data_IF_821196035661
#
_entry.id   IF_821196035661
#
_cell.length_a   1.000
_cell.length_b   1.000
_cell.length_c   1.000
_cell.angle_alpha   90.00
_cell.angle_beta   90.00
_cell.angle_gamma   90.00
#
_symmetry.space_group_name_H-M   'P 1'
#
loop_
_entity.id
_entity.type
_entity.pdbx_description
1 polymer ?
#
# COMPACT_ATOMS: atom_id res chain seq x y z
N UNK A 1 32.83 -16.34 -22.75
CA UNK A 1 31.52 -16.53 -22.44
C UNK A 1 30.71 -17.68 -21.84
N UNK A 2 30.48 -17.55 -20.86
CA UNK A 2 29.31 -18.22 -20.45
C UNK A 2 28.83 -18.02 -18.91
N UNK A 3 28.37 -16.46 -19.35
CA UNK A 3 27.00 -16.49 -18.18
C UNK A 3 25.88 -17.08 -18.03
N UNK A 4 26.15 -17.50 -16.75
CA UNK A 4 25.27 -18.62 -16.28
C UNK A 4 23.91 -17.94 -16.09
N UNK A 5 22.91 -18.17 -17.16
CA UNK A 5 21.59 -17.75 -17.41
C UNK A 5 20.63 -18.69 -16.32
N UNK A 6 21.26 -19.84 -16.05
CA UNK A 6 20.07 -20.22 -14.96
C UNK A 6 20.91 -20.10 -13.48
N UNK A 7 21.51 -20.15 -13.55
CA UNK A 7 22.10 -18.70 -11.99
C UNK A 7 21.19 -17.10 -11.87
N UNK A 8 21.29 -16.74 -13.02
CA UNK A 8 20.61 -15.21 -13.07
C UNK A 8 19.15 -15.34 -13.21
N UNK A 9 18.52 -16.32 -13.82
CA UNK A 9 16.98 -16.41 -14.11
C UNK A 9 16.23 -17.28 -12.57
N UNK A 10 17.24 -18.33 -12.01
CA UNK A 10 16.74 -18.83 -10.87
C UNK A 10 17.08 -18.44 -9.59
N UNK A 11 18.26 -17.22 -9.89
CA UNK A 11 18.35 -16.33 -8.42
C UNK A 11 17.64 -15.78 -9.01
N UNK A 12 16.86 -14.89 -9.54
CA UNK A 12 15.71 -13.57 -9.83
C UNK A 12 14.40 -14.44 -9.02
N UNK A 13 13.89 -15.67 -9.85
CA UNK A 13 12.66 -16.12 -9.49
C UNK A 13 12.80 -16.17 -8.31
N UNK A 14 14.01 -17.46 -7.41
CA UNK A 14 14.51 -17.35 -5.80
C UNK A 14 13.74 -16.09 -4.96
N UNK A 15 14.51 -15.05 -5.55
CA UNK A 15 14.69 -14.34 -5.26
C UNK A 15 13.10 -13.31 -4.88
N UNK A 16 12.49 -13.05 -6.18
CA UNK A 16 10.64 -12.82 -6.12
C UNK A 16 9.77 -13.83 -5.45
N UNK A 17 10.33 -15.33 -5.21
CA UNK A 17 9.45 -15.96 -4.06
C UNK A 17 10.06 -15.71 -3.09
N UNK A 18 10.75 -15.79 -2.43
CA UNK A 18 11.37 -15.58 -0.95
C UNK A 18 10.71 -14.43 -0.24
N UNK A 19 10.70 -13.33 -1.35
CA UNK A 19 10.42 -12.15 -0.77
C UNK A 19 8.19 -11.69 -0.76
N UNK A 20 8.17 -12.84 -1.39
CA UNK A 20 6.51 -13.19 -1.63
C UNK A 20 6.14 -13.67 -0.65
N UNK A 21 7.18 -15.10 -0.16
CA UNK A 21 6.91 -15.37 1.30
C UNK A 21 7.43 -14.35 2.37
N UNK A 22 8.29 -13.69 2.59
CA UNK A 22 8.66 -13.11 3.91
C UNK A 22 7.51 -11.76 3.96
N UNK A 23 7.19 -11.29 2.99
CA UNK A 23 5.84 -10.19 2.99
C UNK A 23 4.42 -10.60 3.49
N UNK A 24 4.41 -12.30 2.94
CA UNK A 24 2.77 -12.75 3.36
C UNK A 24 2.98 -13.10 4.80
N UNK A 25 4.32 -13.64 5.61
CA UNK A 25 4.50 -13.90 7.10
C UNK A 25 4.25 -12.72 7.68
N UNK A 26 4.71 -11.71 7.05
CA UNK A 26 5.10 -9.95 8.09
C UNK A 26 3.27 -9.83 7.98
N UNK A 27 2.71 -9.62 7.08
CA UNK A 27 1.22 -9.00 6.56
C UNK A 27 0.52 -10.43 7.45
N UNK A 28 0.45 -11.55 7.87
CA UNK A 28 -0.42 -12.71 8.60
C UNK A 28 -0.08 -12.31 9.81
N UNK A 29 0.96 -12.16 10.11
CA UNK A 29 1.24 -11.82 11.52
C UNK A 29 0.50 -10.09 12.50
N UNK A 30 0.46 -9.79 11.44
CA UNK A 30 -0.24 -8.17 12.00
C UNK A 30 -1.76 -7.88 11.72
N UNK A 31 -2.29 -8.98 10.92
CA UNK A 31 -3.77 -8.92 10.62
C UNK A 31 -4.89 -8.57 11.19
N UNK A 32 -4.38 -8.69 12.75
CA UNK A 32 -5.20 -9.37 14.24
C UNK A 32 -5.33 -7.68 14.67
N UNK A 33 -4.38 -6.86 14.41
CA UNK A 33 -4.23 -5.60 15.03
C UNK A 33 -4.35 -4.21 14.61
N UNK A 34 -5.20 -4.93 13.47
CA UNK A 34 -5.91 -3.38 12.56
C UNK A 34 -6.96 -2.75 13.02
N UNK A 35 -7.95 -3.62 14.10
CA UNK A 35 -9.22 -2.98 14.10
C UNK A 35 -9.37 -2.19 15.01
N UNK A 36 -8.74 -2.07 16.05
CA UNK A 36 -8.38 -0.63 17.23
C UNK A 36 -8.58 0.19 16.61
N UNK A 37 -7.48 0.31 15.39
CA UNK A 37 -6.94 1.75 14.71
C UNK A 37 -8.15 2.52 13.85
N UNK A 38 -9.18 1.91 13.25
CA UNK A 38 -10.45 1.94 12.47
C UNK A 38 -11.07 2.61 12.97
N UNK A 39 -11.28 3.07 14.51
CA UNK A 39 -12.62 3.27 15.67
C UNK A 39 -11.57 5.01 15.38
N UNK A 40 -10.26 4.96 15.35
CA UNK A 40 -10.12 6.45 15.88
C UNK A 40 -10.19 7.27 14.31
N UNK A 41 -9.46 6.65 13.38
CA UNK A 41 -9.20 7.36 12.17
C UNK A 41 -10.73 8.57 11.75
N UNK A 42 -11.56 8.77 12.87
CA UNK A 42 -13.00 9.45 12.35
C UNK A 42 -13.01 10.52 12.93
N UNK A 43 -11.58 10.67 14.36
CA UNK A 43 -11.85 12.08 15.05
C UNK A 43 -10.97 12.93 14.39
N UNK A 44 -9.88 12.93 13.43
CA UNK A 44 -9.42 14.33 13.14
C UNK A 44 -8.24 14.30 12.08
N UNK A 45 -8.43 14.97 10.73
CA UNK A 45 -8.03 15.24 9.88
C UNK A 45 -6.33 14.43 9.82
N UNK A 46 -5.49 15.25 10.62
CA UNK A 46 -4.14 14.83 11.01
C UNK A 46 -4.01 13.75 11.37
N UNK A 47 -5.31 12.92 12.38
CA UNK A 47 -5.19 11.53 13.07
C UNK A 47 -4.96 10.78 11.41
N UNK A 48 -5.70 10.93 10.63
CA UNK A 48 -5.94 10.12 9.56
C UNK A 48 -4.20 9.41 8.96
N UNK A 49 -3.32 10.79 8.62
CA UNK A 49 -2.02 10.46 8.22
C UNK A 49 -1.42 9.64 9.62
N UNK A 50 -1.49 10.06 10.27
CA UNK A 50 -0.75 8.84 11.88
C UNK A 50 -0.88 7.71 11.62
N UNK A 51 -2.33 7.42 11.45
CA UNK A 51 -3.18 5.43 11.17
C UNK A 51 -2.32 4.97 10.02
N UNK A 52 -2.55 5.85 8.92
CA UNK A 52 -1.70 5.27 7.50
C UNK A 52 -0.43 4.76 7.66
N UNK A 53 0.49 5.89 8.60
CA UNK A 53 1.29 5.46 9.06
C UNK A 53 1.95 4.60 9.89
N UNK A 54 1.43 4.43 10.65
CA UNK A 54 1.38 3.42 11.41
C UNK A 54 0.62 1.84 10.93
N UNK A 55 -0.69 1.94 10.51
CA UNK A 55 -0.80 0.79 9.92
C UNK A 55 -0.37 0.18 8.81
N UNK A 56 0.74 1.02 8.33
CA UNK A 56 1.12 0.49 7.32
C UNK A 56 2.82 -0.40 7.75
N UNK A 57 3.36 0.09 8.83
CA UNK A 57 4.41 -0.08 9.96
C UNK A 57 4.09 -1.63 10.39
N UNK A 58 2.84 -1.75 10.77
CA UNK A 58 2.44 -2.72 11.40
C UNK A 58 1.90 -3.66 9.95
N UNK A 59 1.18 -3.36 9.03
CA UNK A 59 0.62 -4.06 7.86
C UNK A 59 1.85 -4.53 7.25
N UNK A 60 3.17 -3.90 6.95
CA UNK A 60 4.02 -4.38 6.40
C UNK A 60 3.97 -4.21 4.73
N UNK A 61 2.21 -3.43 4.28
CA UNK A 61 1.91 -3.40 3.05
C UNK A 61 1.41 -1.70 2.79
N UNK A 62 1.79 -0.73 2.09
CA UNK A 62 0.99 0.58 1.65
C UNK A 62 0.29 0.21 0.71
N UNK A 63 0.28 -0.86 -0.42
CA UNK A 63 -1.25 -1.12 -0.55
C UNK A 63 -2.20 -1.83 -0.47
N UNK A 64 -2.01 -2.51 0.56
CA UNK A 64 -3.24 -3.03 1.37
C UNK A 64 -3.95 -1.73 2.26
N UNK A 65 -3.23 -1.67 3.03
CA UNK A 65 -3.67 -0.30 3.96
C UNK A 65 -4.29 0.82 2.96
N UNK A 66 -3.93 1.17 1.79
CA UNK A 66 -4.68 2.36 0.59
C UNK A 66 -5.86 1.69 0.16
N UNK A 67 -5.53 0.45 -0.21
CA UNK A 67 -7.17 -0.42 -0.56
C UNK A 67 -8.34 -0.47 0.51
N UNK A 68 -7.63 -0.83 1.66
CA UNK A 68 -8.69 -0.68 2.67
C UNK A 68 -8.84 1.10 3.19
N UNK A 69 -8.36 1.89 2.98
CA UNK A 69 -9.35 3.50 2.98
C UNK A 69 -10.09 3.39 1.74
N UNK A 70 -9.88 2.90 0.61
CA UNK A 70 -10.45 3.27 -0.31
C UNK A 70 -11.71 2.35 -0.47
N UNK A 71 -11.79 1.35 0.15
CA UNK A 71 -12.90 0.53 0.53
C UNK A 71 -14.01 1.17 1.61
N UNK A 72 -13.54 1.74 2.68
CA UNK A 72 -13.75 2.94 3.79
C UNK A 72 -14.55 3.87 2.69
N UNK A 73 -13.78 4.66 1.64
CA UNK A 73 -13.70 6.08 0.93
C UNK A 73 -15.49 5.51 0.38
N UNK A 74 -15.28 4.18 -0.28
CA UNK A 74 -16.68 3.50 -1.39
C UNK A 74 -17.81 3.39 -0.59
N UNK A 75 -17.64 2.95 0.83
CA UNK A 75 -18.82 2.89 1.60
C UNK A 75 -19.45 4.25 2.25
N UNK A 76 -18.47 5.96 1.85
CA UNK A 76 -18.92 6.88 2.61
C UNK A 76 -18.39 6.97 3.83
N UNK A 77 -17.77 5.97 4.72
CA UNK A 77 -17.69 6.32 6.05
C UNK A 77 -15.75 6.94 6.65
N UNK A 78 -15.40 7.26 5.52
CA UNK A 78 -14.94 8.83 5.39
C UNK A 78 -14.31 8.95 4.22
N UNK A 79 -14.14 10.54 4.40
CA UNK A 79 -14.09 11.56 3.45
C UNK A 79 -13.07 11.30 2.38
N UNK A 80 -12.84 12.00 0.88
CA UNK A 80 -11.69 12.08 0.43
C UNK A 80 -10.43 12.22 1.07
N UNK A 81 -10.29 13.45 1.17
CA UNK A 81 -9.08 14.10 2.38
C UNK A 81 -8.71 13.24 3.25
N UNK A 82 -10.10 12.44 3.84
CA UNK A 82 -9.29 11.47 5.24
C UNK A 82 -8.61 10.97 4.59
N UNK A 83 -9.12 9.85 3.50
CA UNK A 83 -8.15 8.77 2.71
C UNK A 83 -7.52 9.32 1.90
N UNK A 84 -7.40 10.50 1.90
CA UNK A 84 -5.59 11.01 0.73
C UNK A 84 -4.51 11.24 2.07
N UNK A 85 -4.68 11.83 3.02
CA UNK A 85 -4.03 11.68 4.05
C UNK A 85 -3.95 10.18 4.38
N UNK A 86 -4.51 9.38 5.08
CA UNK A 86 -3.97 7.61 5.20
C UNK A 86 -3.29 7.44 4.67
N UNK A 87 -3.27 7.92 2.85
CA UNK A 87 -3.02 7.10 2.05
C UNK A 87 -1.57 7.66 2.11
N UNK A 88 -0.94 9.08 2.44
CA UNK A 88 0.05 10.10 2.70
C UNK A 88 0.63 9.02 3.49
N UNK A 89 -0.23 8.77 4.85
CA UNK A 89 0.61 8.32 6.12
C UNK A 89 1.27 7.06 5.89
N UNK A 90 0.41 6.35 4.86
CA UNK A 90 0.73 4.78 4.45
C UNK A 90 1.96 4.02 3.81
N UNK A 91 2.44 5.48 2.67
CA UNK A 91 3.81 5.89 1.99
C UNK A 91 4.72 6.06 2.86
N UNK A 92 4.51 6.66 3.74
CA UNK A 92 5.64 6.94 4.73
C UNK A 92 5.94 5.62 5.47
N UNK A 93 4.79 4.68 6.02
CA UNK A 93 5.12 3.67 6.99
C UNK A 93 6.08 2.96 6.25
N UNK A 94 5.83 2.71 4.94
CA UNK A 94 6.49 1.82 3.69
C UNK A 94 7.79 1.91 4.46
N UNK A 95 8.29 3.38 4.44
CA UNK A 95 9.89 3.16 4.60
C UNK A 95 10.65 2.77 5.99
N UNK A 96 10.21 2.08 6.92
CA UNK A 96 10.84 1.45 8.06
C UNK A 96 11.11 0.35 7.87
N UNK A 97 10.96 -0.42 6.48
CA UNK A 97 11.73 -1.71 5.70
C UNK A 97 13.06 -1.47 5.06
N UNK A 98 12.87 -0.25 4.62
CA UNK A 98 13.90 -0.08 4.18
C UNK A 98 15.17 0.36 4.78
N UNK A 99 15.20 0.52 6.72
CA UNK A 99 16.38 0.94 7.64
C UNK A 99 15.91 -0.66 8.45
N UNK A 100 15.29 -1.60 8.51
CA UNK A 100 15.43 -2.85 8.65
C UNK A 100 16.34 -3.47 7.54
N UNK A 101 16.26 -3.49 6.50
CA UNK A 101 17.04 -4.01 5.26
C UNK A 101 18.26 -3.49 5.45
N UNK A 102 18.84 -2.23 5.69
CA UNK A 102 19.93 -1.64 5.74
C UNK A 102 20.90 -1.98 7.12
N UNK A 103 20.33 -2.24 7.81
CA UNK A 103 20.90 -2.85 9.23
C UNK A 103 21.29 -4.21 9.80
N UNK A 104 20.48 -4.81 8.36
CA UNK A 104 20.44 -6.68 8.34
C UNK A 104 21.78 -7.32 8.45
N UNK A 105 22.33 -8.06 8.91
CA UNK A 105 23.40 -8.66 8.88
C UNK A 105 23.39 -9.89 8.09
N UNK A 106 23.88 -9.86 6.94
CA UNK A 106 24.09 -10.48 5.83
C UNK A 106 25.01 -11.73 5.71
N UNK A 107 26.14 -11.58 6.24
CA UNK A 107 27.43 -12.82 6.13
C UNK A 107 26.41 -14.52 6.79
N UNK A 108 25.73 -14.42 6.91
CA UNK A 108 24.87 -15.84 7.35
C UNK A 108 24.21 -16.18 6.90
N UNK A 109 23.50 -15.73 5.43
CA UNK A 109 22.26 -16.28 4.50
C UNK A 109 22.41 -17.39 3.84
N UNK A 110 23.09 -18.30 3.79
CA UNK A 110 23.41 -20.00 4.21
C UNK A 110 23.24 -20.56 5.14
N UNK A 111 23.88 -19.99 6.49
CA UNK A 111 23.56 -20.79 7.56
C UNK A 111 22.07 -20.52 8.08
N UNK A 112 21.56 -19.29 7.76
CA UNK A 112 20.24 -19.19 8.01
C UNK A 112 19.13 -19.90 7.41
N UNK A 113 19.65 -20.27 6.05
CA UNK A 113 18.56 -21.40 5.56
C UNK A 113 18.72 -22.78 5.97
N UNK A 114 20.33 -22.89 6.18
CA UNK A 114 20.18 -24.67 7.10
C UNK A 114 19.62 -24.74 7.82
N UNK A 115 19.26 -23.68 8.96
CA UNK A 115 19.30 -23.94 10.20
C UNK A 115 17.93 -23.81 10.22
N UNK A 116 17.19 -22.85 9.41
CA UNK A 116 15.86 -22.59 9.57
C UNK A 116 15.16 -23.61 8.59
N UNK A 117 15.83 -24.67 7.85
CA UNK A 117 14.93 -25.62 7.25
C UNK A 117 15.03 -26.38 8.35
N UNK A 118 16.01 -26.76 8.99
CA UNK A 118 16.03 -28.23 9.93
C UNK A 118 14.74 -27.75 10.49
N UNK A 119 14.89 -26.41 11.80
CA UNK A 119 13.85 -25.95 12.73
C UNK A 119 12.01 -26.34 12.07
N UNK A 120 12.54 -25.58 10.89
CA UNK A 120 10.95 -26.01 10.44
C UNK A 120 10.52 -27.06 10.47
N UNK A 121 11.14 -28.21 10.40
CA UNK A 121 10.56 -29.88 9.76
C UNK A 121 10.65 -30.29 11.47
N UNK A 122 11.04 -29.59 12.46
CA UNK A 122 11.48 -30.10 14.17
C UNK A 122 9.90 -29.39 14.71
N UNK A 123 9.85 -27.95 14.63
CA UNK A 123 8.82 -27.38 15.56
C UNK A 123 7.65 -27.65 15.02
N UNK A 124 6.36 -28.13 15.96
CA UNK A 124 5.16 -27.79 15.70
C UNK A 124 4.35 -26.95 16.39
N UNK A 125 5.16 -25.91 17.19
CA UNK A 125 4.01 -24.85 17.77
C UNK A 125 4.00 -23.61 16.37
N UNK A 126 2.59 -23.54 15.92
CA UNK A 126 2.33 -22.57 15.12
C UNK A 126 3.21 -21.28 14.81
N UNK A 127 3.37 -20.57 15.89
CA UNK A 127 3.79 -19.19 16.43
C UNK A 127 5.42 -19.26 16.02
N UNK A 128 6.09 -20.30 16.47
CA UNK A 128 7.19 -20.31 16.19
C UNK A 128 7.58 -20.74 14.93
N UNK A 129 6.97 -21.56 14.34
CA UNK A 129 7.04 -22.42 12.69
C UNK A 129 7.16 -20.68 11.99
N UNK A 130 5.98 -19.89 11.89
CA UNK A 130 5.84 -18.49 11.44
C UNK A 130 7.24 -17.68 11.87
N UNK A 131 7.87 -17.43 12.72
CA UNK A 131 9.10 -16.84 12.55
C UNK A 131 10.23 -17.48 12.42
N UNK A 132 10.43 -19.16 12.02
CA UNK A 132 11.23 -20.00 11.62
C UNK A 132 11.28 -19.92 9.66
N UNK A 133 9.92 -19.68 9.76
CA UNK A 133 9.34 -19.71 7.82
C UNK A 133 9.75 -18.34 7.41
N UNK A 134 9.55 -16.67 8.30
CA UNK A 134 10.43 -15.94 7.97
C UNK A 134 11.37 -15.66 8.24
N UNK A 135 12.55 -16.10 8.75
CA UNK A 135 14.16 -16.73 8.71
C UNK A 135 14.36 -17.41 7.77
N UNK A 136 13.77 -18.32 7.37
CA UNK A 136 13.93 -19.13 5.98
C UNK A 136 13.73 -18.48 4.89
N UNK A 137 12.81 -17.33 4.95
CA UNK A 137 12.50 -16.81 3.70
C UNK A 137 13.13 -15.83 3.09
N UNK A 138 14.50 -15.27 4.56
CA UNK A 138 15.60 -13.94 4.86
C UNK A 138 16.50 -14.44 4.11
N UNK A 139 16.69 -16.16 4.50
CA UNK A 139 17.43 -16.67 4.04
C UNK A 139 17.78 -17.39 2.60
N UNK A 140 16.56 -17.36 2.12
CA UNK A 140 16.55 -17.96 0.51
C UNK A 140 16.65 -16.77 -0.18
N UNK A 141 16.23 -15.44 0.47
CA UNK A 141 16.34 -14.07 -0.47
C UNK A 141 18.28 -14.07 -0.66
N UNK A 142 18.80 -14.32 0.64
CA UNK A 142 20.21 -13.87 0.58
C UNK A 142 21.15 -14.89 -0.51
N UNK A 143 20.39 -16.17 0.00
CA UNK A 143 20.48 -17.27 -1.32
C UNK A 143 20.63 -17.08 -2.74
N UNK A 144 19.73 -16.24 -2.86
CA UNK A 144 19.13 -15.99 -4.20
C UNK A 144 19.86 -14.87 -4.83
N UNK A 145 20.70 -13.56 -4.18
CA UNK A 145 20.93 -12.30 -4.36
C UNK A 145 22.96 -13.36 -4.53
N UNK A 146 23.06 -14.48 -3.88
CA UNK A 146 24.68 -14.79 -4.12
C UNK A 146 24.52 -15.69 -5.58
N UNK A 147 23.63 -16.36 -6.03
CA UNK A 147 23.58 -16.87 -7.31
C UNK A 147 23.13 -15.80 -8.71
N UNK A 148 22.36 -14.46 -7.85
CA UNK A 148 22.48 -13.50 -8.95
C UNK A 148 23.85 -12.90 -9.04
N UNK A 149 24.34 -12.11 -8.14
CA UNK A 149 25.89 -12.13 -7.85
C UNK A 149 26.62 -12.94 -9.37
N UNK A 150 26.43 -14.28 -8.62
CA UNK A 150 27.65 -14.99 -9.65
C UNK A 150 26.93 -15.25 -11.27
N UNK A 151 25.75 -15.21 -11.33
CA UNK A 151 25.29 -15.42 -12.61
C UNK A 151 25.98 -13.46 -13.66
N UNK A 152 25.91 -12.74 -12.84
CA UNK A 152 25.95 -11.50 -13.36
C UNK A 152 27.55 -11.30 -13.24
N UNK A 153 27.97 -11.38 -12.79
CA UNK A 153 29.73 -11.38 -12.68
C UNK A 153 30.13 -11.18 -13.66
N UNK A 154 30.07 -11.96 -14.33
CA UNK A 154 30.76 -12.29 -16.29
C UNK A 154 30.30 -11.08 -17.29
N UNK A 155 29.32 -10.50 -16.79
CA UNK A 155 28.76 -9.19 -17.48
C UNK A 155 29.15 -7.75 -16.77
N UNK A 156 29.11 -7.64 -15.31
CA UNK A 156 29.46 -7.10 -15.08
C UNK A 156 30.65 -6.56 -15.06
N UNK A 157 31.56 -7.43 -15.19
CA UNK A 157 33.32 -7.38 -15.29
C UNK A 157 33.69 -7.16 -16.78
N UNK A 158 32.65 -6.88 -17.28
CA UNK A 158 32.91 -6.51 -19.18
C UNK A 158 32.69 -4.92 -19.30
N UNK A 159 34.21 -4.19 -20.04
CA UNK A 159 34.55 -3.19 -20.44
C UNK A 159 32.65 -2.59 -21.25
N UNK A 160 32.44 -2.67 -21.31
CA UNK A 160 30.65 -2.11 -22.31
C UNK A 160 30.12 -2.51 -21.39
N UNK A 161 29.98 -3.21 -19.85
CA UNK A 161 28.97 -2.95 -19.12
C UNK A 161 29.51 -1.70 -18.34
N UNK A 162 30.76 -1.82 -17.56
CA UNK A 162 31.34 -0.74 -16.98
C UNK A 162 30.80 0.30 -17.60
N UNK A 163 31.16 0.36 -19.19
CA UNK A 163 31.04 1.94 -19.75
C UNK A 163 30.05 2.34 -19.55
N UNK A 164 28.60 1.46 -19.79
CA UNK A 164 27.36 1.83 -19.81
C UNK A 164 27.19 2.44 -18.50
N UNK A 165 27.74 1.54 -17.56
CA UNK A 165 27.08 1.83 -15.83
C UNK A 165 27.76 3.33 -15.70
N UNK A 166 28.93 3.52 -15.64
CA UNK A 166 29.85 4.89 -15.99
C UNK A 166 29.06 5.98 -17.00
N UNK A 167 28.19 5.33 -18.12
CA UNK A 167 27.20 6.52 -18.49
C UNK A 167 26.22 6.56 -18.29
N UNK A 168 25.48 5.94 -17.09
CA UNK A 168 24.77 5.86 -16.34
C UNK A 168 24.82 6.80 -15.03
N UNK A 169 25.96 6.41 -14.24
CA UNK A 169 26.40 6.69 -13.09
C UNK A 169 27.31 8.02 -12.88
N UNK A 170 28.17 8.46 -14.09
CA UNK A 170 28.98 9.67 -13.65
C UNK A 170 28.55 10.67 -15.15
N UNK A 171 27.43 10.63 -15.92
CA UNK A 171 27.20 11.04 -16.84
C UNK A 171 25.58 11.72 -16.86
N UNK A 172 25.91 12.88 -15.68
CA UNK A 172 24.58 13.93 -15.28
C UNK A 172 23.47 14.02 -15.95
N UNK A 173 23.37 13.30 -17.26
CA UNK A 173 22.46 13.69 -18.28
C UNK A 173 21.12 13.31 -17.60
N UNK A 174 20.29 14.37 -17.82
CA UNK A 174 18.40 14.13 -17.38
C UNK A 174 17.79 12.88 -17.76
N UNK A 175 18.74 12.29 -18.90
CA UNK A 175 18.25 11.05 -19.85
C UNK A 175 18.45 9.40 -19.00
N UNK A 176 19.77 9.35 -18.77
CA UNK A 176 20.11 8.69 -17.94
C UNK A 176 19.72 8.40 -16.86
N UNK A 177 19.70 9.56 -15.62
CA UNK A 177 18.42 9.73 -14.82
C UNK A 177 17.17 9.00 -15.17
N UNK A 178 16.36 9.13 -15.54
CA UNK A 178 15.14 8.97 -16.09
C UNK A 178 14.60 7.71 -16.45
N UNK A 179 15.97 7.10 -17.35
CA UNK A 179 16.12 5.68 -17.74
C UNK A 179 16.10 5.07 -16.35
N UNK A 180 16.57 5.16 -15.43
CA UNK A 180 17.26 4.57 -14.22
C UNK A 180 15.77 4.80 -13.47
N UNK A 181 15.24 5.80 -12.82
CA UNK A 181 14.06 6.37 -12.62
C UNK A 181 12.62 5.35 -12.87
N UNK A 182 12.77 4.80 -14.59
CA UNK A 182 11.77 4.47 -15.38
C UNK A 182 11.85 2.64 -14.51
N UNK A 183 13.65 2.32 -15.01
CA UNK A 183 13.30 1.29 -14.71
C UNK A 183 12.85 0.43 -13.08
N UNK A 184 13.37 1.68 -12.00
CA UNK A 184 13.25 0.93 -10.96
C UNK A 184 10.93 0.99 -10.81
N UNK A 185 10.53 1.97 -11.50
CA UNK A 185 8.99 1.90 -11.82
C UNK A 185 8.24 0.35 -12.28
N UNK A 186 9.29 0.28 -13.47
CA UNK A 186 9.18 -0.60 -14.62
C UNK A 186 8.87 -2.23 -13.03
N UNK A 187 9.93 -2.47 -12.89
CA UNK A 187 10.51 -3.52 -12.32
C UNK A 187 9.11 -3.63 -10.65
N UNK A 188 9.02 -2.05 -9.77
CA UNK A 188 7.76 -2.32 -8.86
C UNK A 188 6.74 -2.46 -9.99
N UNK A 189 6.28 -2.03 -10.99
CA UNK A 189 4.94 -2.35 -11.40
C UNK A 189 4.33 -3.83 -11.64
N UNK A 190 5.59 -4.83 -12.10
CA UNK A 190 5.74 -6.22 -12.49
C UNK A 190 5.54 -6.87 -11.06
N UNK A 191 6.54 -6.33 -9.83
CA UNK A 191 6.56 -7.02 -8.38
C UNK A 191 5.49 -6.67 -7.52
N UNK A 192 5.14 -5.41 -8.14
CA UNK A 192 3.56 -4.92 -6.85
C UNK A 192 4.20 -4.38 -5.69
N UNK A 193 5.81 -4.40 -5.07
CA UNK A 193 5.95 -4.12 -3.81
C UNK A 193 7.40 -3.42 -4.21
N UNK A 194 6.85 -1.68 -3.86
CA UNK A 194 8.16 -1.06 -3.62
C UNK A 194 9.54 -1.45 -2.95
N UNK A 195 9.26 -1.88 -1.64
CA UNK A 195 10.20 -2.20 -0.43
C UNK A 195 10.67 -3.54 -0.81
N UNK A 196 10.89 -4.39 -2.28
CA UNK A 196 10.83 -5.34 -2.32
C UNK A 196 11.96 -5.13 -3.54
N UNK A 197 11.23 -4.17 -4.10
CA UNK A 197 12.51 -3.31 -5.03
C UNK A 197 13.87 -2.61 -4.02
N UNK A 198 13.68 -1.90 -2.93
CA UNK A 198 14.27 -0.79 -2.57
C UNK A 198 15.26 -2.38 -1.53
N UNK A 199 14.89 -3.38 -1.35
CA UNK A 199 15.31 -4.45 -0.86
C UNK A 199 16.56 -4.53 -1.69
N UNK A 200 16.37 -5.03 -2.47
CA UNK A 200 16.68 -5.22 -3.74
C UNK A 200 17.98 -3.98 -4.12
N UNK A 201 17.49 -3.08 -4.07
CA UNK A 201 18.91 -2.21 -4.33
C UNK A 201 19.96 -1.87 -3.35
N UNK A 202 19.11 -2.24 -2.17
CA UNK A 202 20.18 -2.01 -1.28
C UNK A 202 21.21 -3.13 -1.44
N UNK A 203 20.48 -4.63 -1.68
CA UNK A 203 21.75 -5.71 -2.06
C UNK A 203 22.89 -5.39 -2.76
N UNK A 204 22.21 -4.97 -4.13
CA UNK A 204 22.57 -4.75 -5.42
C UNK A 204 24.02 -3.49 -4.90
N UNK A 205 23.46 -2.35 -4.46
CA UNK A 205 24.79 -1.55 -3.82
C UNK A 205 25.53 -2.20 -2.76
N UNK A 206 24.92 -3.09 -2.18
CA UNK A 206 26.04 -4.14 -1.00
C UNK A 206 27.45 -4.89 -1.57
N UNK A 207 26.80 -5.23 -2.74
CA UNK A 207 27.37 -6.43 -3.91
C UNK A 207 28.44 -5.41 -5.28
N UNK A 208 28.35 -3.45 -4.93
CA UNK A 208 29.13 -2.89 -5.43
C UNK A 208 28.39 -3.40 -7.10
N UNK A 209 27.32 -3.57 -7.16
CA UNK A 209 26.57 -3.75 -8.54
C UNK A 209 25.86 -2.22 -9.02
N UNK A 210 25.14 -1.08 -7.78
CA UNK A 210 24.47 0.01 -7.89
C UNK A 210 25.23 0.92 -6.85
N UNK A 211 25.65 1.69 -7.65
CA UNK A 211 26.39 3.38 -6.87
C UNK A 211 25.23 3.95 -5.64
N UNK A 212 25.65 4.84 -5.24
CA UNK A 212 24.54 5.57 -4.47
C UNK A 212 23.42 6.49 -5.18
N UNK A 213 24.00 7.33 -6.17
CA UNK A 213 22.52 7.94 -7.14
C UNK A 213 22.13 7.32 -7.77
N UNK A 214 22.97 5.69 -8.71
CA UNK A 214 21.48 5.13 -8.98
C UNK A 214 20.98 4.17 -8.65
N UNK A 215 21.03 4.04 -6.88
CA UNK A 215 19.98 3.35 -6.33
C UNK A 215 19.20 4.39 -5.65
N UNK A 216 19.66 5.66 -5.31
CA UNK A 216 18.23 6.78 -5.07
C UNK A 216 17.17 6.81 -5.94
N UNK A 217 17.90 6.67 -7.34
CA UNK A 217 17.15 6.73 -8.62
C UNK A 217 16.39 5.70 -9.02
N UNK A 218 16.88 4.54 -8.49
CA UNK A 218 15.69 3.37 -8.24
C UNK A 218 14.82 3.41 -7.13
N UNK A 219 14.86 3.63 -6.13
CA UNK A 219 14.39 3.68 -5.12
C UNK A 219 13.27 5.07 -5.58
N UNK A 220 13.43 6.14 -6.12
CA UNK A 220 12.58 6.85 -6.92
C UNK A 220 11.55 6.48 -7.39
N UNK A 221 11.98 5.93 -8.41
CA UNK A 221 10.97 5.03 -9.86
C UNK A 221 10.44 4.11 -8.99
N UNK A 222 11.34 2.92 -8.29
CA UNK A 222 9.95 1.90 -6.94
C UNK A 222 8.81 2.90 -6.30
N UNK A 223 8.90 3.89 -6.08
CA UNK A 223 7.79 4.87 -5.35
C UNK A 223 6.47 5.26 -6.10
N UNK A 224 7.57 5.08 -7.39
CA UNK A 224 5.67 5.71 -8.48
C UNK A 224 5.66 4.25 -9.12
N UNK A 225 5.92 2.76 -9.36
CA UNK A 225 6.01 1.98 -9.68
C UNK A 225 4.68 1.00 -8.33
N UNK A 226 4.50 1.47 -7.29
CA UNK A 226 3.73 1.37 -6.36
C UNK A 226 2.16 1.35 -6.68
N UNK A 227 2.02 2.11 -7.44
CA UNK A 227 0.81 3.02 -7.58
C UNK A 227 -0.45 2.55 -8.56
N UNK A 228 0.11 1.17 -9.28
CA UNK A 228 -0.05 0.42 -10.02
C UNK A 228 -1.20 -0.39 -9.55
N UNK A 229 -1.16 -1.02 -8.09
CA UNK A 229 -2.41 -1.81 -7.06
C UNK A 229 -3.39 -0.82 -6.99
N UNK A 230 -2.95 0.41 -6.36
CA UNK A 230 -4.09 1.02 -6.22
C UNK A 230 -5.32 1.19 -7.49
N UNK A 231 -4.43 1.58 -8.53
CA UNK A 231 -5.30 2.03 -9.70
C UNK A 231 -5.61 0.83 -10.50
N UNK A 232 -5.53 -0.46 -10.64
CA UNK A 232 -6.25 -1.82 -10.77
C UNK A 232 -7.54 -2.11 -9.80
N UNK A 233 -7.08 -1.88 -8.62
CA UNK A 233 -8.09 -1.89 -7.21
C UNK A 233 -9.12 -1.04 -7.47
N UNK A 234 -8.99 0.36 -8.17
CA UNK A 234 -9.84 0.94 -8.26
C UNK A 234 -11.15 1.13 -9.50
N UNK A 235 -10.89 -0.02 -10.06
CA UNK A 235 -11.32 0.05 -11.56
C UNK A 235 -12.73 -0.22 -11.35
N UNK A 236 -13.05 -1.29 -10.25
CA UNK A 236 -14.49 -1.78 -9.94
C UNK A 236 -15.25 -0.57 -8.67
N UNK A 237 -14.59 0.50 -8.21
CA UNK A 237 -15.41 1.18 -7.65
C UNK A 237 -15.82 2.87 -8.19
N UNK A 238 -16.38 3.21 -7.49
CA UNK A 238 -16.94 4.54 -7.75
C UNK A 238 -16.11 5.67 -7.95
N UNK A 239 -16.52 6.96 -8.41
CA UNK A 239 -15.17 7.47 -9.08
C UNK A 239 -14.62 8.70 -7.82
N UNK A 240 -14.99 8.13 -6.60
CA UNK A 240 -14.33 8.94 -5.12
C UNK A 240 -13.21 8.09 -5.15
N UNK A 241 -13.15 6.71 -5.22
CA UNK A 241 -12.31 5.73 -5.34
C UNK A 241 -11.38 6.25 -6.21
N UNK A 242 -11.92 6.01 -7.08
CA UNK A 242 -10.53 6.12 -8.76
C UNK A 242 -9.81 7.65 -8.12
N UNK A 243 -10.56 8.77 -8.01
CA UNK A 243 -9.78 9.86 -7.38
C UNK A 243 -8.72 9.89 -6.39
N UNK A 244 -9.17 8.77 -5.66
CA UNK A 244 -8.00 8.76 -4.60
C UNK A 244 -6.52 7.66 -5.21
N UNK A 245 -7.16 6.95 -6.16
CA UNK A 245 -6.15 6.22 -6.42
C UNK A 245 -5.52 6.69 -7.65
N UNK A 246 -5.86 7.65 -8.24
CA UNK A 246 -5.42 8.93 -9.12
C UNK A 246 -3.91 9.39 -8.74
N UNK A 247 -5.03 10.06 -7.30
CA UNK A 247 -4.46 10.84 -6.54
C UNK A 247 -2.91 10.61 -6.43
N UNK A 248 -3.20 9.32 -5.73
CA UNK A 248 -1.40 8.88 -5.49
C UNK A 248 -0.97 8.64 -6.69
N UNK A 249 -1.00 7.97 -7.64
CA UNK A 249 -0.05 8.10 -9.06
C UNK A 249 0.13 9.86 -9.20
N UNK A 250 -0.21 10.51 -9.16
CA UNK A 250 -0.15 11.96 -9.80
C UNK A 250 0.99 12.60 -8.49
N UNK A 251 0.68 12.64 -7.22
CA UNK A 251 1.57 13.34 -6.28
C UNK A 251 2.57 12.45 -6.16
N UNK A 252 2.80 11.00 -6.62
CA UNK A 252 4.10 10.28 -6.71
C UNK A 252 5.12 10.67 -7.91
N UNK A 253 4.38 10.87 -9.04
CA UNK A 253 4.92 11.50 -10.07
C UNK A 253 5.23 12.93 -9.96
N UNK A 254 4.37 13.96 -9.53
CA UNK A 254 5.34 14.95 -9.24
C UNK A 254 6.78 15.06 -8.15
N UNK A 255 6.12 14.19 -6.79
CA UNK A 255 7.31 14.35 -6.19
C UNK A 255 8.40 13.83 -6.59
N UNK A 256 8.36 12.52 -7.45
CA UNK A 256 9.76 12.36 -7.82
C UNK A 256 10.29 13.37 -9.20
N UNK A 257 9.21 14.30 -10.12
CA UNK A 257 9.70 15.09 -11.16
C UNK A 257 10.35 16.28 -10.32
N UNK A 258 9.68 16.63 -9.22
CA UNK A 258 10.08 17.51 -8.01
C UNK A 258 11.49 17.70 -7.50
N UNK A 259 11.61 16.12 -7.24
CA UNK A 259 13.13 15.60 -6.57
C UNK A 259 14.02 15.40 -7.78
N UNK A 260 13.69 15.11 -8.51
CA UNK A 260 14.71 15.21 -9.91
C UNK A 260 14.99 16.30 -10.74
N UNK A 261 14.34 17.29 -10.12
CA UNK A 261 14.64 18.71 -10.57
C UNK A 261 15.90 19.87 -9.88
N UNK A 262 16.13 18.92 -8.51
CA UNK A 262 17.13 19.25 -7.59
C UNK A 262 18.03 17.42 -7.18
N UNK A 263 18.10 16.75 -8.22
CA UNK A 263 18.36 15.41 -7.51
C UNK A 263 19.95 15.73 -6.63
N UNK A 264 20.56 16.40 -6.94
CA UNK A 264 21.85 16.70 -6.76
C UNK A 264 21.82 17.17 -5.38
N UNK A 265 21.24 18.05 -5.27
CA UNK A 265 20.88 18.96 -3.51
C UNK A 265 20.31 18.02 -2.81
N UNK A 266 19.04 17.10 -3.44
CA UNK A 266 18.49 15.99 -2.56
C UNK A 266 19.38 15.28 -1.86
N UNK A 267 20.38 14.96 -2.80
CA UNK A 267 21.51 13.61 -2.44
C UNK A 267 22.39 14.40 -1.60
N UNK A 268 23.12 15.16 -1.46
CA UNK A 268 23.51 16.36 -0.13
C UNK A 268 22.91 16.68 0.99
N UNK A 269 21.38 17.00 0.94
CA UNK A 269 20.68 17.08 1.99
C UNK A 269 19.98 15.59 2.62
N UNK A 270 20.34 14.28 2.15
CA UNK A 270 20.53 13.01 2.57
C UNK A 270 21.72 13.04 3.34
N UNK A 271 22.74 13.60 3.10
CA UNK A 271 24.55 13.35 3.03
C UNK A 271 24.81 13.54 4.14
N UNK A 272 23.90 14.91 4.23
CA UNK A 272 24.27 16.04 5.67
C UNK A 272 23.18 15.49 7.08
N UNK A 273 22.01 14.85 6.49
CA UNK A 273 21.33 14.22 7.61
C UNK A 273 21.76 13.04 8.20
N UNK A 274 22.47 12.02 7.59
CA UNK A 274 23.30 10.84 7.82
C UNK A 274 24.35 10.98 8.29
N UNK A 275 25.04 9.92 9.51
CA UNK A 275 26.00 10.20 9.54
C UNK A 275 26.85 9.36 9.19
N UNK A 276 28.30 9.66 8.89
CA UNK A 276 29.08 8.82 7.99
C UNK A 276 29.50 8.90 6.72
N UNK A 277 30.70 8.33 5.78
CA UNK A 277 30.53 8.67 4.83
C UNK A 277 29.77 7.62 3.99
N UNK A 278 29.45 8.35 2.67
CA UNK A 278 28.43 7.32 1.71
C UNK A 278 29.39 6.11 1.42
N UNK A 279 30.99 6.02 1.15
CA UNK A 279 31.57 4.81 1.30
C UNK A 279 31.29 3.85 2.27
N UNK A 280 31.09 3.86 3.45
CA UNK A 280 30.82 3.25 4.77
C UNK A 280 29.96 3.14 4.79
N UNK A 281 28.55 4.20 4.79
CA UNK A 281 27.34 3.81 5.17
C UNK A 281 26.15 4.16 3.74
N UNK A 282 26.64 3.72 2.62
CA UNK A 282 26.03 3.54 1.70
C UNK A 282 24.04 3.04 1.55
N UNK A 283 24.52 2.22 2.77
CA UNK A 283 23.12 1.30 2.61
C UNK A 283 21.82 2.09 3.37
N UNK A 284 22.63 2.68 4.29
CA UNK A 284 22.13 3.66 5.61
C UNK A 284 21.65 5.09 4.61
N UNK A 285 22.56 5.85 3.86
CA UNK A 285 22.15 6.73 3.05
C UNK A 285 20.91 6.36 1.73
N UNK A 286 20.91 5.23 1.29
CA UNK A 286 19.74 4.35 0.72
C UNK A 286 18.55 4.48 1.30
N UNK A 287 18.68 3.94 2.22
CA UNK A 287 17.02 4.00 3.46
C UNK A 287 16.38 4.99 4.12
N UNK A 288 17.77 6.26 3.50
CA UNK A 288 17.39 7.70 4.10
C UNK A 288 16.78 8.24 3.20
N UNK A 289 17.49 8.25 1.97
CA UNK A 289 16.51 8.72 0.66
C UNK A 289 15.29 8.00 0.54
N UNK A 290 15.11 6.76 0.87
CA UNK A 290 13.68 6.52 0.47
C UNK A 290 12.31 6.85 2.04
N UNK A 291 13.21 7.56 2.47
CA UNK A 291 12.37 8.22 4.18
C UNK A 291 11.92 9.68 3.99
N UNK A 292 12.92 10.24 3.42
CA UNK A 292 12.94 11.73 3.30
C UNK A 292 12.87 12.17 2.45
N UNK A 293 12.48 10.98 1.31
CA UNK A 293 11.57 11.61 -0.02
C UNK A 293 10.21 11.48 0.42
N UNK A 294 9.85 10.44 0.77
CA UNK A 294 8.44 10.14 1.53
C UNK A 294 8.14 11.00 2.12
N UNK A 295 9.05 11.31 3.32
CA UNK A 295 8.65 12.48 4.37
C UNK A 295 8.59 13.74 3.22
N UNK A 296 9.19 14.17 2.68
CA UNK A 296 9.53 15.87 2.15
C UNK A 296 7.76 15.11 1.63
N UNK A 297 7.32 14.55 0.39
CA UNK A 297 6.05 14.35 -0.28
C UNK A 297 5.23 15.05 0.82
N UNK A 298 5.05 14.17 2.24
CA UNK A 298 3.95 13.78 2.96
C UNK A 298 4.12 15.32 3.57
N UNK A 299 4.71 16.23 3.55
CA UNK A 299 5.05 17.29 4.19
C UNK A 299 3.80 18.31 3.13
N UNK A 300 4.84 18.06 2.02
CA UNK A 300 4.19 19.04 1.25
C UNK A 300 2.29 18.95 0.16
N UNK A 301 2.66 17.89 0.07
CA UNK A 301 1.02 17.50 -0.07
C UNK A 301 0.14 16.90 0.82
N UNK A 302 0.72 16.77 2.36
CA UNK A 302 -0.18 16.70 3.77
C UNK A 302 -0.63 18.34 3.69
N UNK A 303 0.19 19.43 3.91
CA UNK A 303 0.09 20.86 3.85
C UNK A 303 -1.02 21.00 2.45
N UNK A 304 -0.63 20.65 1.41
CA UNK A 304 -1.61 20.89 0.45
C UNK A 304 -2.92 20.01 0.25
N UNK A 305 -3.56 19.62 1.19
CA UNK A 305 -4.47 18.29 0.82
C UNK A 305 -5.53 19.17 0.29
N UNK A 306 -6.00 20.06 0.91
CA UNK A 306 -7.22 20.77 0.47
C UNK A 306 -6.98 21.19 -0.73
N UNK A 307 -5.86 21.50 -1.65
CA UNK A 307 -6.01 22.09 -2.77
C UNK A 307 -6.03 21.06 -4.08
N UNK A 308 -5.54 19.62 -3.48
CA UNK A 308 -5.28 18.44 -4.53
C UNK A 308 -6.56 18.32 -4.35
N UNK A 309 -7.12 17.87 -3.38
CA UNK A 309 -8.86 17.56 -3.46
C UNK A 309 -9.46 18.25 -4.67
N UNK A 310 -9.50 19.51 -4.08
CA UNK A 310 -10.47 20.42 -5.28
C UNK A 310 -9.61 19.62 -6.75
N UNK A 311 -8.64 20.13 -6.89
CA UNK A 311 -7.87 19.57 -8.37
C UNK A 311 -9.04 18.28 -8.72
N UNK A 312 -8.93 17.39 -8.11
CA UNK A 312 -8.82 16.10 -8.13
C UNK A 312 -10.69 16.24 -8.60
N UNK A 313 -11.29 16.82 -7.87
CA UNK A 313 -12.94 16.92 -7.87
C UNK A 313 -12.62 17.84 -9.78
N UNK A 314 -11.90 18.61 -9.67
CA UNK A 314 -12.27 19.16 -11.32
C UNK A 314 -11.97 18.12 -12.20
N UNK A 315 -10.62 17.40 -12.08
CA UNK A 315 -9.91 16.73 -12.69
C UNK A 315 -11.11 15.30 -13.18
N UNK A 316 -11.71 14.92 -12.20
CA UNK A 316 -12.85 13.72 -12.86
C UNK A 316 -13.44 14.47 -11.74
N UNK A 317 -14.68 15.33 -12.83
CA UNK A 317 -15.62 15.89 -12.42
C UNK A 317 -16.93 14.99 -12.05
N UNK A 318 -17.50 14.81 -10.65
CA UNK A 318 -18.65 13.90 -10.26
C UNK A 318 -19.79 14.91 -11.38
N UNK A 319 -20.41 13.48 -11.65
CA UNK A 319 -21.40 13.81 -12.81
C UNK A 319 -22.95 14.19 -12.05
N UNK A 320 -23.59 15.11 -11.88
CA UNK A 320 -24.66 15.84 -11.89
C UNK A 320 -24.94 15.07 -10.48
N UNK A 321 -25.54 13.46 -10.83
CA UNK A 321 -25.92 12.31 -9.85
C UNK A 321 -24.70 12.00 -8.91
N UNK A 322 -23.73 12.25 -8.57
CA UNK A 322 -23.05 11.97 -7.32
C UNK A 322 -22.81 13.22 -6.63
N UNK A 323 -23.55 14.43 -6.51
CA UNK A 323 -23.56 15.29 -5.74
C UNK A 323 -25.57 15.25 -5.73
N UNK A 324 -26.24 14.42 -6.30
CA UNK A 324 -27.54 14.03 -5.94
C UNK A 324 -27.48 13.24 -5.25
N UNK A 325 -26.29 12.12 -5.16
CA UNK A 325 -26.42 10.61 -3.77
C UNK A 325 -26.51 11.22 -2.56
N UNK A 326 -26.84 12.35 -2.50
CA UNK A 326 -27.32 13.43 -0.60
C UNK A 326 -28.17 13.36 -0.53
N UNK A 327 -28.88 13.37 -1.67
CA UNK A 327 -30.86 13.07 -1.42
C UNK A 327 -30.90 11.68 -1.42
N UNK A 328 -31.50 11.17 -0.59
CA UNK A 328 -32.48 10.23 -0.11
C UNK A 328 -33.12 9.66 -1.23
N UNK A 329 -33.90 10.30 -1.74
CA UNK A 329 -34.77 10.01 -2.92
C UNK A 329 -34.46 8.91 -4.20
N UNK A 330 -34.66 7.66 -4.26
CA UNK A 330 -34.82 7.68 -5.60
C UNK A 330 -35.29 7.73 -7.01
N UNK A 331 -34.36 8.23 -7.95
CA UNK A 331 -34.07 8.92 -9.72
C UNK A 331 -35.63 8.75 -9.98
N UNK A 332 -36.72 7.66 -9.94
CA UNK A 332 -38.12 7.72 -10.29
C UNK A 332 -38.50 8.48 -9.86
N UNK A 333 -38.30 8.73 -8.44
CA UNK A 333 -39.28 9.61 -7.67
C UNK A 333 -39.19 11.48 -7.62
N UNK A 334 -38.03 11.59 -8.02
CA UNK A 334 -37.12 12.76 -8.26
C UNK A 334 -37.99 13.16 -9.92
N UNK A 335 -37.82 12.00 -10.86
CA UNK A 335 -38.64 12.40 -11.66
C UNK A 335 -40.34 12.54 -12.02
N UNK A 336 -40.89 11.93 -10.66
CA UNK A 336 -42.32 11.99 -10.44
C UNK A 336 -42.51 13.78 -9.82
N UNK A 337 -41.48 13.88 -9.13
CA UNK A 337 -41.09 15.29 -8.10
C UNK A 337 -41.04 16.79 -9.02
N UNK A 338 -40.59 16.39 -10.26
CA UNK A 338 -40.44 17.24 -11.19
C UNK A 338 -41.25 17.68 -11.68
N UNK A 339 -42.41 16.51 -12.29
CA UNK A 339 -43.61 16.71 -13.24
C UNK A 339 -44.69 16.35 -12.67
N UNK A 340 -45.00 15.64 -11.88
CA UNK A 340 -46.23 15.58 -11.01
C UNK A 340 -46.10 15.78 -9.13
N UNK A 341 -45.79 16.92 -8.80
CA UNK A 341 -45.23 16.93 -7.25
C UNK A 341 -46.30 16.47 -6.38
N UNK A 342 -47.98 16.50 -6.61
CA UNK A 342 -49.29 15.81 -5.77
C UNK A 342 -48.40 14.45 -5.45
N UNK A 343 -48.56 13.99 -6.92
CA UNK A 343 -48.54 12.58 -7.00
C UNK A 343 -47.04 11.79 -6.55
N UNK A 344 -46.21 12.40 -6.45
CA UNK A 344 -44.63 12.31 -6.06
C UNK A 344 -44.61 11.62 -4.20
N UNK A 345 -45.66 13.13 -3.88
CA UNK A 345 -45.69 13.10 -2.62
C UNK A 345 -46.44 11.63 -2.03
N UNK A 346 -47.97 11.36 -2.28
CA UNK A 346 -48.23 10.46 -2.25
C UNK A 346 -47.10 8.88 -2.27
N UNK A 347 -46.36 9.33 -3.25
CA UNK A 347 -45.39 7.79 -3.83
C UNK A 347 -44.94 7.64 -2.22
N UNK A 348 -44.11 9.24 -2.20
CA UNK A 348 -43.27 8.95 -0.94
C UNK A 348 -43.96 8.54 0.52
N UNK A 349 -45.20 8.96 0.21
CA UNK A 349 -45.50 8.80 1.92
C UNK A 349 -45.66 7.09 1.94
N UNK A 350 -46.15 6.07 0.50
CA UNK A 350 -46.19 5.17 0.59
C UNK A 350 -45.20 4.05 0.47
N UNK A 351 -44.23 4.75 0.20
CA UNK A 351 -42.54 4.51 0.63
C UNK A 351 -42.50 4.11 2.12
N UNK A 352 -42.95 5.39 3.00
CA UNK A 352 -42.21 5.74 4.09
C UNK A 352 -43.13 4.82 5.16
N UNK A 353 -44.28 4.52 4.59
CA UNK A 353 -45.10 3.78 5.02
C UNK A 353 -44.98 2.04 5.57
N UNK A 354 -44.76 1.61 4.35
CA UNK A 354 -43.63 0.42 3.58
C UNK A 354 -42.65 -0.19 4.38
N UNK A 355 -41.58 1.14 4.46
CA UNK A 355 -40.19 1.18 5.35
C UNK A 355 -40.62 1.01 6.83
N UNK A 356 -41.36 1.92 7.52
CA UNK A 356 -42.37 1.80 8.56
C UNK A 356 -43.06 -0.11 9.40
N UNK A 357 -43.73 -0.59 7.87
CA UNK A 357 -44.16 -2.03 8.47
C UNK A 357 -42.96 -3.09 8.08
N UNK A 358 -42.17 -3.17 7.52
CA UNK A 358 -41.38 -3.69 7.26
C UNK A 358 -40.34 -3.51 8.51
N UNK A 359 -40.05 -2.59 9.07
CA UNK A 359 -39.24 -2.11 10.24
C UNK A 359 -39.92 -2.73 11.74
N UNK A 360 -41.02 -2.66 11.47
CA UNK A 360 -41.92 -3.02 12.61
C UNK A 360 -41.83 -4.25 12.56
N UNK A 361 -42.11 -5.53 11.76
CA UNK A 361 -41.95 -6.20 11.51
C UNK A 361 -41.12 -7.61 11.89
N UNK A 362 -39.30 -6.47 11.53
CA UNK A 362 -38.17 -6.91 12.18
C UNK A 362 -37.94 -6.77 13.53
N UNK A 363 -38.81 -5.88 14.47
CA UNK A 363 -38.61 -5.72 15.90
C UNK A 363 -39.22 -6.95 16.40
N UNK A 364 -40.46 -7.22 15.88
CA UNK A 364 -41.75 -8.03 16.53
C UNK A 364 -41.00 -9.69 16.62
N UNK A 365 -40.37 -9.99 15.31
CA UNK A 365 -39.41 -10.68 15.01
C UNK A 365 -38.25 -11.41 16.08
N UNK A 366 -37.84 -9.77 16.03
CA UNK A 366 -36.75 -10.23 16.77
C UNK A 366 -36.65 -10.13 18.07
N UNK A 367 -38.16 -9.53 18.67
CA UNK A 367 -38.16 -9.57 19.90
C UNK A 367 -39.13 -10.87 20.49
N UNK A 368 -39.72 -11.51 19.86
CA UNK A 368 -40.44 -12.67 19.68
C UNK A 368 -39.23 -13.91 19.80
N UNK A 369 -38.09 -14.08 19.08
CA UNK A 369 -36.85 -14.95 19.19
C UNK A 369 -36.27 -14.70 20.62
N UNK A 370 -36.41 -13.14 20.69
CA UNK A 370 -34.92 -13.07 22.23
C UNK A 370 -36.10 -13.83 23.61
N UNK A 371 -37.83 -13.58 23.84
CA UNK A 371 -38.52 -13.99 24.65
C UNK A 371 -38.50 -15.70 24.36
N UNK A 372 -38.56 -16.24 23.38
CA UNK A 372 -38.34 -17.81 23.12
C UNK A 372 -36.87 -18.58 23.37
N UNK A 373 -36.40 -17.47 23.34
CA UNK A 373 -34.87 -17.65 23.71
C UNK A 373 -34.34 -18.03 25.67
N UNK A 374 -35.32 -17.27 26.47
CA UNK A 374 -35.59 -17.45 27.57
C UNK A 374 -36.42 -18.92 28.00
N UNK A 375 -37.02 -19.33 26.85
CA UNK A 375 -37.64 -20.77 27.06
C UNK A 375 -36.62 -21.98 26.67
N UNK A 376 -35.36 -22.23 27.08
CA UNK A 376 -34.59 -23.44 27.21
C UNK A 376 -33.83 -23.97 26.14
N UNK A 377 -33.34 -23.11 24.89
CA UNK A 377 -33.03 -23.75 23.82
C UNK A 377 -31.76 -22.60 22.91
N UNK A 378 -30.45 -22.95 23.03
CA UNK A 378 -29.77 -22.22 22.56
C UNK A 378 -29.36 -22.60 20.99
N UNK A 379 -29.37 -20.92 20.45
CA UNK A 379 -29.64 -21.26 19.15
C UNK A 379 -27.76 -21.06 18.71
N UNK A 380 -27.56 -22.00 17.41
CA UNK A 380 -25.94 -22.06 17.22
C UNK A 380 -25.67 -20.71 15.97
N UNK A 381 -24.66 -19.74 16.22
CA UNK A 381 -23.53 -18.54 15.72
C UNK A 381 -24.25 -18.42 14.18
N UNK A 382 -25.09 -18.92 13.43
CA UNK A 382 -24.84 -18.73 11.88
C UNK A 382 -26.72 -17.91 11.72
N UNK A 383 -27.66 -17.93 12.45
CA UNK A 383 -28.60 -17.07 12.23
C UNK A 383 -28.57 -15.34 13.03
N UNK A 384 -28.04 -15.15 13.48
CA UNK A 384 -27.69 -14.05 13.90
C UNK A 384 -26.86 -12.95 13.07
N UNK A 385 -26.16 -13.21 12.18
CA UNK A 385 -25.44 -12.90 10.86
C UNK A 385 -26.93 -12.37 10.37
N UNK A 386 -28.01 -12.22 10.05
CA UNK A 386 -28.82 -12.37 9.01
C UNK A 386 -29.47 -10.93 9.81
N UNK A 387 -30.06 -11.45 11.36
CA UNK A 387 -31.04 -10.38 12.10
C UNK A 387 -29.93 -9.35 12.24
N UNK A 388 -28.63 -8.84 12.26
CA UNK A 388 -28.09 -7.69 12.63
C UNK A 388 -27.77 -7.06 11.22
N UNK A 389 -28.01 -8.09 9.88
CA UNK A 389 -28.11 -6.92 8.70
C UNK A 389 -29.28 -6.80 8.10
N UNK A 390 -30.26 -6.90 8.51
CA UNK A 390 -32.13 -7.10 8.54
C UNK A 390 -32.15 -5.59 9.64
N UNK A 391 -31.87 -5.41 10.66
CA UNK A 391 -31.25 -4.15 11.91
C UNK A 391 -30.51 -3.18 11.42
N UNK A 392 -29.31 -3.75 10.30
CA UNK A 392 -28.67 -2.39 9.65
C UNK A 392 -29.57 -1.77 8.78
N UNK A 393 -30.23 -2.33 8.07
CA UNK A 393 -31.36 -1.91 7.23
C UNK A 393 -32.51 -0.79 7.67
N UNK A 394 -32.60 -1.17 8.93
CA UNK A 394 -33.61 -0.43 10.01
C UNK A 394 -32.44 1.22 9.86
N UNK A 395 -31.39 1.31 10.44
CA UNK A 395 -31.19 2.24 10.67
C UNK A 395 -30.59 2.87 9.65
N UNK A 396 -30.94 3.07 8.00
CA UNK A 396 -30.96 3.71 7.22
C UNK A 396 -32.26 4.30 7.05
N UNK A 397 -32.78 4.39 7.95
CA UNK A 397 -34.09 5.33 8.10
C UNK A 397 -34.09 6.13 9.81
N UNK A 398 -32.96 6.72 10.36
CA UNK A 398 -32.99 7.57 11.13
C UNK A 398 -32.42 8.94 10.74
N UNK A 399 -32.41 8.91 9.05
CA UNK A 399 -31.81 9.91 8.65
C UNK A 399 -32.71 11.00 7.60
#
# INVERSE_FOLDING_TARGET
MNTDWMQVVGGFGLFLLSLRLLNRILEKSIANSIKPLLKKVLSNRFFSMVIGCVSTIFVQASSITIIAAMGLLGTSLITLEQSFLVMLGATLGTTIKSWFFAIAIHKYGLAIVGISSIFLVLLRRPFLRECVEALLAIGLAFLALHLLYQGLQPIVTQQWTQELLRKYTQQSSITSLLLVVASGCFITMLVQSSSTIVFLVLELARQGFVDYPMGAALILGANIGTTITPIIASLEYDRNVKRLAISHLVIKLLGVMITLSFFSSFLLLVDAIVPGDVGDAALLHLAAVHTIFNFLNVCLWGLLSTVVVKILFQLIPSQSYDQESQSILPMRVRRMLARHPQHAFREIDKQISRLKDMTKSLADHSLEMLTDGVNGQKLPTRCYYNVVLRALKRSSMIC
#
